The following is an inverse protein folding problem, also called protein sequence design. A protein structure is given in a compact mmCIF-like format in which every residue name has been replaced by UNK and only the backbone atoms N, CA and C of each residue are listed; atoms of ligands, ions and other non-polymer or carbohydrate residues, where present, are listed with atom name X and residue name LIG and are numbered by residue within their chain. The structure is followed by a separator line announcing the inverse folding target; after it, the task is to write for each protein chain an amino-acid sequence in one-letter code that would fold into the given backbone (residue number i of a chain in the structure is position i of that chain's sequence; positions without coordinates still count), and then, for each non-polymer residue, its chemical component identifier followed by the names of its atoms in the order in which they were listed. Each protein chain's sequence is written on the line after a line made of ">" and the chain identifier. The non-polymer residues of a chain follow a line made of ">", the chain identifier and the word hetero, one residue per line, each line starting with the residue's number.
data_IF_585877974897
#
_entry.id   IF_585877974897
#
_cell.length_a   1.000
_cell.length_b   1.000
_cell.length_c   1.000
_cell.angle_alpha   90.00
_cell.angle_beta   90.00
_cell.angle_gamma   90.00
#
_symmetry.space_group_name_H-M   'P 1'
#
loop_
_entity.id
_entity.type
_entity.pdbx_description
1 polymer ?
#
# COMPACT_ATOMS: atom_id res chain seq x y z
N UNK A 1 -2.21 -7.52 -2.06
CA UNK A 1 -3.00 -6.95 -1.19
C UNK A 1 -3.55 -5.95 -1.36
N UNK A 2 -2.50 -4.72 -1.21
CA UNK A 2 -2.64 -3.06 -1.19
C UNK A 2 -3.23 -3.16 -2.81
N UNK A 3 -2.31 -4.16 -3.90
CA UNK A 3 -2.82 -4.15 -5.35
C UNK A 3 -4.38 -4.42 -5.97
N UNK A 4 -4.95 -4.47 -4.58
CA UNK A 4 -6.64 -4.93 -4.84
C UNK A 4 -7.59 -3.84 -4.36
N UNK A 5 -7.09 -2.93 -3.83
CA UNK A 5 -7.44 -1.85 -3.31
C UNK A 5 -8.07 -1.10 -5.09
N UNK A 6 -9.58 -0.72 -5.06
CA UNK A 6 -9.48 -0.47 -6.45
C UNK A 6 -8.96 1.35 -5.95
N UNK A 7 -8.68 1.62 -7.30
CA UNK A 7 -7.92 2.99 -7.78
C UNK A 7 -6.97 3.42 -6.95
N UNK A 8 -6.29 2.72 -6.30
CA UNK A 8 -4.99 2.53 -5.46
C UNK A 8 -3.83 2.53 -6.63
N UNK A 9 -2.10 2.72 -5.84
CA UNK A 9 -1.26 2.83 -6.08
C UNK A 9 -0.16 2.61 -5.39
N UNK A 10 1.15 2.37 -5.82
CA UNK A 10 1.92 1.61 -5.04
C UNK A 10 3.39 2.18 -5.40
N UNK A 11 3.99 3.21 -4.17
CA UNK A 11 5.20 3.67 -4.45
C UNK A 11 6.17 2.98 -3.29
N UNK A 12 7.16 2.33 -3.69
CA UNK A 12 8.15 1.97 -2.91
C UNK A 12 9.73 2.71 -2.75
N UNK A 13 9.61 3.50 -1.64
CA UNK A 13 11.36 4.32 -1.16
C UNK A 13 11.70 3.31 -0.57
N UNK A 14 12.65 2.45 -0.91
CA UNK A 14 13.62 1.53 -1.00
C UNK A 14 15.17 1.77 -1.33
N UNK A 15 16.18 1.21 -1.06
CA UNK A 15 17.22 1.21 -1.68
C UNK A 15 16.95 -0.32 -2.76
N UNK A 16 17.99 0.02 -3.73
CA UNK A 16 17.82 -1.29 -5.02
C UNK A 16 17.65 -2.52 -4.98
N UNK A 17 18.03 -3.10 -3.63
CA UNK A 17 18.07 -4.20 -3.39
C UNK A 17 17.36 -5.16 -2.63
N UNK A 18 16.41 -3.76 -1.75
CA UNK A 18 14.98 -4.16 -1.31
C UNK A 18 13.74 -3.86 -2.33
N UNK A 19 13.93 -3.06 -3.53
CA UNK A 19 13.57 -3.18 -4.17
C UNK A 19 12.50 -4.24 -5.26
N UNK A 20 13.73 -5.40 -5.53
CA UNK A 20 13.54 -6.51 -6.10
C UNK A 20 12.44 -7.29 -5.64
N UNK A 21 12.23 -7.79 -4.25
CA UNK A 21 11.11 -8.50 -3.96
C UNK A 21 9.66 -7.98 -4.13
N UNK A 22 9.68 -6.56 -4.26
CA UNK A 22 8.69 -5.96 -4.11
C UNK A 22 8.30 -5.94 -5.96
N UNK A 23 9.52 -5.86 -6.88
CA UNK A 23 9.19 -6.16 -8.20
C UNK A 23 8.51 -7.52 -8.54
N UNK A 24 9.65 -8.37 -7.94
CA UNK A 24 8.76 -9.93 -8.26
C UNK A 24 7.46 -10.23 -7.84
N UNK A 25 7.15 -9.76 -6.66
CA UNK A 25 6.16 -9.71 -5.88
C UNK A 25 4.72 -9.14 -7.41
N UNK A 26 5.09 -8.20 -7.65
CA UNK A 26 4.17 -7.59 -8.38
C UNK A 26 3.79 -7.90 -9.41
N UNK A 27 5.04 -8.65 -10.12
CA UNK A 27 5.03 -9.31 -11.93
C UNK A 27 4.65 -10.42 -11.02
N UNK A 28 4.38 -11.25 -10.42
CA UNK A 28 3.94 -12.63 -10.07
C UNK A 28 2.29 -12.65 -10.08
N UNK A 29 1.99 -11.45 -8.70
CA UNK A 29 0.68 -10.99 -9.45
C UNK A 29 -0.17 -10.50 -9.97
N UNK A 30 0.55 -9.64 -11.32
CA UNK A 30 -0.04 -9.62 -12.66
C UNK A 30 -0.53 -7.65 -11.90
N UNK A 31 0.46 -7.20 -11.23
CA UNK A 31 -0.13 -5.61 -10.86
C UNK A 31 1.04 -4.64 -10.73
N UNK A 32 2.17 -4.97 -11.95
CA UNK A 32 3.37 -4.41 -12.38
C UNK A 32 3.33 -2.68 -12.77
N UNK A 33 1.81 -2.60 -13.41
CA UNK A 33 1.75 -1.18 -13.64
C UNK A 33 0.81 -0.29 -12.65
N UNK A 34 0.41 -1.05 -11.51
CA UNK A 34 0.44 -0.63 -9.96
C UNK A 34 1.37 -0.02 -9.04
N UNK A 35 2.85 -0.07 -9.37
CA UNK A 35 3.60 -0.20 -8.65
C UNK A 35 4.80 0.90 -9.48
N UNK A 36 5.75 1.77 -8.29
CA UNK A 36 6.62 2.84 -8.90
C UNK A 36 7.98 2.30 -7.73
N UNK A 37 8.71 2.92 -8.29
CA UNK A 37 9.92 2.55 -7.29
C UNK A 37 10.47 4.05 -6.80
N UNK A 38 10.71 4.53 -6.00
CA UNK A 38 11.91 5.65 -5.85
C UNK A 38 13.00 5.24 -4.93
N UNK A 39 14.31 4.76 -5.93
CA UNK A 39 15.18 3.83 -5.20
C UNK A 39 16.45 4.86 -4.85
N UNK A 40 16.70 4.57 -3.26
CA UNK A 40 17.60 5.22 -2.27
C UNK A 40 19.26 4.76 -2.63
N UNK A 41 19.61 6.08 -2.83
CA UNK A 41 21.08 5.92 -3.28
C UNK A 41 21.84 5.77 -1.89
N UNK A 42 23.26 5.38 -1.35
CA UNK A 42 23.86 5.22 -0.40
C UNK A 42 24.23 7.09 0.05
N UNK A 43 24.31 7.69 -0.61
CA UNK A 43 24.38 9.42 -0.53
C UNK A 43 23.02 9.87 0.16
N UNK A 44 21.79 9.65 0.06
CA UNK A 44 20.47 9.52 0.18
C UNK A 44 20.29 9.25 2.17
N UNK A 45 20.76 7.95 2.15
CA UNK A 45 21.08 7.56 3.44
C UNK A 45 21.40 8.38 4.08
N UNK A 46 22.71 8.29 3.92
CA UNK A 46 23.87 8.88 4.83
C UNK A 46 23.50 10.41 5.38
N UNK A 47 23.25 11.17 4.39
CA UNK A 47 23.13 12.30 4.76
C UNK A 47 21.57 12.92 4.94
N UNK A 48 20.58 11.51 5.50
CA UNK A 48 19.30 11.95 5.54
C UNK A 48 18.56 12.38 4.79
N UNK A 49 18.36 13.22 3.77
CA UNK A 49 18.06 13.95 2.34
C UNK A 49 16.94 12.74 2.44
N UNK A 50 16.73 11.70 1.99
CA UNK A 50 15.40 10.93 1.47
C UNK A 50 14.36 10.86 1.65
N UNK A 51 13.86 11.62 3.37
CA UNK A 51 12.52 12.46 3.11
C UNK A 51 12.67 13.41 2.64
N UNK A 52 13.16 14.30 2.34
CA UNK A 52 13.33 15.46 1.10
C UNK A 52 12.91 15.13 -0.42
N UNK A 53 13.57 13.77 -1.06
CA UNK A 53 13.23 13.56 -2.41
C UNK A 53 11.32 12.88 -2.43
N UNK A 54 11.01 12.45 -1.07
CA UNK A 54 9.62 11.79 -1.76
C UNK A 54 8.93 12.56 -2.13
N UNK A 55 8.55 13.74 -1.66
CA UNK A 55 7.73 14.84 -2.47
C UNK A 55 7.74 14.83 -3.53
N UNK A 56 8.94 15.39 -4.00
CA UNK A 56 9.03 15.57 -5.37
C UNK A 56 8.94 14.43 -6.37
N UNK A 57 9.19 13.30 -5.59
CA UNK A 57 9.04 11.85 -6.49
C UNK A 57 7.72 11.52 -6.36
N UNK A 58 6.75 12.35 -5.95
CA UNK A 58 5.61 11.70 -5.10
C UNK A 58 4.97 12.93 -6.83
N UNK A 59 5.14 13.92 -6.98
CA UNK A 59 4.98 15.20 -7.81
C UNK A 59 4.61 14.53 -8.93
N UNK A 60 5.75 13.83 -9.46
CA UNK A 60 6.43 13.38 -11.37
C UNK A 60 5.43 12.23 -11.22
N UNK A 61 5.46 11.15 -10.22
CA UNK A 61 4.55 10.10 -10.41
C UNK A 61 3.39 10.25 -10.88
N UNK A 62 2.40 11.15 -9.95
CA UNK A 62 1.37 11.78 -10.54
C UNK A 62 1.13 12.75 -11.02
N UNK A 63 2.13 13.21 -11.88
CA UNK A 63 1.96 13.96 -13.24
C UNK A 63 1.91 12.85 -14.14
N UNK A 64 2.73 11.94 -14.12
CA UNK A 64 3.17 10.64 -15.06
C UNK A 64 1.57 9.71 -15.16
N UNK A 65 0.90 9.54 -14.09
CA UNK A 65 -0.49 8.41 -14.32
C UNK A 65 -1.72 9.10 -14.52
N UNK A 66 -2.10 8.80 -15.40
CA UNK A 66 -3.29 9.34 -15.82
C UNK A 66 -4.51 7.27 -16.05
N UNK A 67 -5.62 7.33 -15.37
CA UNK A 67 -5.90 8.22 -14.28
C UNK A 67 -5.01 8.44 -13.18
N UNK A 68 -5.05 9.68 -12.34
CA UNK A 68 -4.59 9.72 -11.00
C UNK A 68 -5.05 8.79 -10.15
N UNK A 69 -4.74 7.78 -9.34
CA UNK A 69 -4.95 7.12 -8.34
C UNK A 69 -5.68 7.84 -7.27
N UNK A 70 -6.70 7.12 -6.31
CA UNK A 70 -7.17 8.21 -5.24
C UNK A 70 -6.37 8.00 -4.00
N UNK A 71 -5.74 6.37 -3.77
CA UNK A 71 -4.93 6.11 -3.01
C UNK A 71 -3.46 5.87 -3.22
N UNK A 72 -2.20 6.53 -2.86
CA UNK A 72 -1.20 6.24 -2.40
C UNK A 72 -0.86 4.92 -1.69
N UNK A 73 -0.36 3.90 -1.75
CA UNK A 73 0.55 3.27 -0.56
C UNK A 73 2.07 3.84 -0.61
N UNK A 74 2.50 4.31 0.15
CA UNK A 74 4.12 4.52 0.27
C UNK A 74 4.60 2.70 1.07
N UNK A 75 5.40 2.54 0.47
CA UNK A 75 6.38 1.31 1.15
C UNK A 75 7.83 1.73 1.57
N UNK A 76 7.89 1.94 3.01
CA UNK A 76 8.91 1.98 3.07
C UNK A 76 9.73 0.79 3.95
N UNK A 77 11.00 1.03 4.24
CA UNK A 77 11.45 -0.36 4.98
C UNK A 77 12.62 -0.29 6.26
N UNK A 78 13.36 -0.98 6.17
CA UNK A 78 13.92 -0.81 7.81
C UNK A 78 15.33 0.53 7.38
N UNK A 79 15.41 1.04 6.75
CA UNK A 79 15.88 2.55 6.07
C UNK A 79 15.65 3.71 7.58
N UNK A 80 13.48 3.62 7.39
CA UNK A 80 13.24 4.79 8.09
C UNK A 80 13.19 4.25 9.43
N UNK A 81 13.02 3.26 10.12
CA UNK A 81 13.49 2.76 11.28
C UNK A 81 14.40 3.03 12.31
N UNK A 82 16.02 3.23 11.26
CA UNK A 82 17.16 3.21 11.04
C UNK A 82 17.46 4.51 11.48
N UNK A 83 16.44 5.52 10.34
CA UNK A 83 16.68 7.10 10.36
C UNK A 83 15.86 7.82 11.35
N UNK A 84 14.65 7.23 12.12
CA UNK A 84 13.61 7.75 12.73
C UNK A 84 12.77 8.54 12.29
N UNK A 85 12.08 7.83 10.60
CA UNK A 85 11.75 8.81 9.86
C UNK A 85 10.43 9.28 10.53
N UNK A 86 9.65 10.81 10.54
CA UNK A 86 8.80 11.27 11.06
C UNK A 86 7.50 10.74 9.69
N UNK A 87 7.20 9.18 9.53
CA UNK A 87 5.69 9.15 8.33
C UNK A 87 4.58 10.16 8.86
N UNK A 88 4.24 10.41 9.98
CA UNK A 88 3.04 11.09 10.24
C UNK A 88 3.44 12.73 9.69
N UNK A 89 4.34 13.59 10.12
CA UNK A 89 4.97 14.65 9.28
C UNK A 89 4.65 14.20 7.57
N UNK A 90 5.39 13.30 7.15
CA UNK A 90 5.49 13.24 5.61
C UNK A 90 4.13 13.04 5.28
N UNK A 91 3.38 12.31 5.91
CA UNK A 91 1.68 11.95 5.43
C UNK A 91 0.98 13.49 5.24
N UNK A 92 1.24 13.56 6.35
CA UNK A 92 0.68 15.35 6.55
C UNK A 92 1.04 16.43 5.66
N UNK A 93 2.03 16.35 5.14
CA UNK A 93 2.78 17.30 4.00
C UNK A 93 2.20 16.86 2.38
N UNK A 94 2.27 15.98 2.33
CA UNK A 94 1.47 14.86 0.74
C UNK A 94 0.32 15.09 1.02
N UNK A 95 -0.53 15.02 2.13
CA UNK A 95 -1.85 15.53 2.15
C UNK A 95 -2.12 16.96 1.60
N UNK A 96 -1.49 17.74 2.28
CA UNK A 96 -1.52 19.12 1.79
C UNK A 96 -1.32 19.56 0.42
N UNK A 97 -0.37 18.99 -0.08
CA UNK A 97 -0.47 18.81 -1.23
C UNK A 97 -0.67 18.75 -2.54
N UNK A 98 -1.39 16.92 -2.12
CA UNK A 98 -2.04 16.63 -2.95
C UNK A 98 -3.55 16.39 -1.91
N UNK A 99 -4.28 17.59 -2.13
CA UNK A 99 -5.47 16.58 -0.78
C UNK A 99 -6.93 15.71 -1.49
N UNK A 100 -6.68 15.99 -2.86
CA UNK A 100 -7.30 14.92 -3.96
C UNK A 100 -7.25 13.13 -3.77
N UNK A 101 -5.75 13.14 -2.87
CA UNK A 101 -5.39 11.77 -2.98
C UNK A 101 -5.05 11.26 -1.26
N UNK A 102 -5.70 10.10 -0.90
CA UNK A 102 -5.23 9.71 0.38
C UNK A 102 -4.02 8.91 0.39
N UNK A 103 -2.84 9.31 1.41
CA UNK A 103 -1.70 8.55 1.53
C UNK A 103 -1.95 7.52 2.46
N UNK A 104 -1.20 6.53 2.80
CA UNK A 104 -1.27 5.39 3.37
C UNK A 104 0.63 5.06 3.21
N UNK A 105 0.70 5.10 4.95
CA UNK A 105 2.33 4.40 4.62
C UNK A 105 2.12 2.99 5.19
N UNK A 106 2.94 1.85 4.64
CA UNK A 106 3.15 0.95 4.80
C UNK A 106 4.55 0.15 5.39
N UNK A 107 4.98 -0.39 6.57
CA UNK A 107 6.06 -0.89 6.92
C UNK A 107 6.22 -2.17 5.88
N UNK A 108 7.82 -2.38 5.34
CA UNK A 108 8.16 -3.93 5.37
C UNK A 108 9.15 -4.05 5.95
N UNK A 109 9.24 -4.05 7.13
CA UNK A 109 10.43 -4.09 7.84
C UNK A 109 10.50 -5.21 8.55
N UNK A 110 11.61 -6.51 8.23
CA UNK A 110 11.26 -7.57 8.86
C UNK A 110 11.84 -7.61 10.08
N UNK A 111 12.47 -6.65 10.64
CA UNK A 111 12.91 -6.65 11.87
C UNK A 111 11.68 -6.65 12.72
N UNK A 112 10.62 -6.27 12.03
CA UNK A 112 9.50 -6.11 13.05
C UNK A 112 8.63 -7.10 13.24
N UNK A 113 8.49 -8.07 12.56
CA UNK A 113 7.92 -9.42 12.83
C UNK A 113 7.27 -10.12 14.08
N UNK A 114 8.28 -9.83 15.49
CA UNK A 114 8.01 -9.95 15.70
C UNK A 114 7.32 -8.96 17.57
N UNK A 115 7.04 -7.86 16.71
CA UNK A 115 6.01 -7.10 17.45
C UNK A 115 4.97 -7.02 17.30
N UNK A 116 4.21 -6.61 18.63
CA UNK A 116 2.85 -6.02 18.57
C UNK A 116 1.78 -6.22 17.41
N UNK A 117 2.52 -4.94 16.12
CA UNK A 117 2.49 -4.49 15.27
C UNK A 117 3.06 -4.59 14.04
N UNK A 118 3.12 -6.19 13.90
CA UNK A 118 4.12 -6.47 12.36
C UNK A 118 3.56 -6.06 10.82
N UNK A 119 4.47 -5.88 10.33
CA UNK A 119 4.22 -5.04 8.88
C UNK A 119 2.87 -5.69 8.38
N UNK A 120 2.08 -6.64 8.41
CA UNK A 120 1.28 -7.35 8.23
C UNK A 120 0.02 -6.78 8.19
N UNK A 121 0.15 -6.50 9.94
CA UNK A 121 -1.04 -5.84 10.43
C UNK A 121 -0.78 -4.31 10.29
N UNK A 122 -0.11 -4.16 9.82
CA UNK A 122 0.04 -2.66 9.80
C UNK A 122 -1.02 -1.95 8.33
N UNK A 123 -0.48 -3.38 7.25
CA UNK A 123 -0.97 -3.12 6.29
C UNK A 123 -2.29 -3.45 6.09
N UNK A 124 -2.96 -4.53 6.61
CA UNK A 124 -4.24 -4.72 6.88
C UNK A 124 -5.49 -3.81 7.60
N UNK A 125 -4.48 -3.45 8.82
CA UNK A 125 -5.53 -1.75 9.54
C UNK A 125 -5.24 -0.85 8.35
N UNK A 126 -4.08 -0.49 7.35
CA UNK A 126 -4.56 0.41 6.47
C UNK A 126 -5.87 0.23 5.34
N UNK A 127 -5.45 -1.13 4.74
CA UNK A 127 -6.65 -1.14 4.24
C UNK A 127 -7.72 -0.84 4.71
N UNK A 128 -7.84 -1.83 5.99
CA UNK A 128 -9.33 -1.81 6.55
C UNK A 128 -9.76 -0.19 7.12
N UNK A 129 -9.04 0.61 7.14
CA UNK A 129 -9.47 2.49 7.64
C UNK A 129 -10.02 2.42 6.76
N UNK A 130 -9.67 2.15 5.17
CA UNK A 130 -10.41 2.91 3.87
C UNK A 130 -11.79 2.41 3.52
N UNK A 131 -12.40 1.33 4.61
CA UNK A 131 -13.80 0.35 4.80
C UNK A 131 -14.93 1.98 5.36
N UNK A 132 -15.34 2.49 4.67
CA UNK A 132 -16.62 3.04 5.03
C UNK A 132 -17.62 2.30 5.90
N UNK A 133 -17.46 3.16 6.90
CA UNK A 133 -18.55 2.62 8.12
C UNK A 133 -20.11 2.46 7.60
N UNK A 134 -20.44 1.64 7.45
CA UNK A 134 -22.24 1.29 7.10
C UNK A 134 -22.36 -0.02 8.27
N UNK A 135 -23.96 0.44 8.00
CA UNK A 135 -24.99 -0.47 8.96
C UNK A 135 -24.83 -2.10 8.23
N UNK A 136 -24.87 -2.67 9.02
CA UNK A 136 -25.11 -4.48 9.06
C UNK A 136 -25.79 -4.71 7.52
N UNK A 137 -25.31 -5.27 6.55
CA UNK A 137 -26.35 -5.43 5.53
C UNK A 137 -26.43 -7.11 5.90
N UNK A 138 -27.39 -7.78 6.15
CA UNK A 138 -27.64 -9.14 6.77
C UNK A 138 -27.34 -10.42 4.90
N UNK A 139 -27.56 -9.28 3.92
CA UNK A 139 -27.17 -9.99 2.49
C UNK A 139 -26.19 -9.91 1.82
N UNK A 140 -25.01 -9.49 2.65
CA UNK A 140 -23.43 -9.20 2.14
C UNK A 140 -23.09 -10.25 3.05
N UNK A 141 -22.11 -10.41 2.48
CA UNK A 141 -20.87 -11.31 3.40
C UNK A 141 -19.74 -10.56 3.39
N UNK A 142 -18.37 -10.57 3.57
CA UNK A 142 -17.48 -9.74 3.59
C UNK A 142 -16.01 -11.06 3.65
N UNK A 143 -15.48 -10.91 2.52
CA UNK A 143 -14.20 -11.73 3.06
C UNK A 143 -13.07 -11.24 3.12
N UNK A 144 -12.32 -11.24 4.26
CA UNK A 144 -11.07 -10.51 5.02
C UNK A 144 -9.90 -11.57 4.74
N UNK A 145 -8.99 -11.12 4.56
CA UNK A 145 -7.39 -11.74 5.05
C UNK A 145 -6.93 -12.17 3.95
N UNK A 146 -7.59 -12.01 2.63
CA UNK A 146 -7.08 -12.52 1.36
C UNK A 146 -6.44 -11.93 1.00
N UNK A 147 -5.16 -12.18 0.35
CA UNK A 147 -3.87 -11.26 -0.32
C UNK A 147 -3.56 -11.83 -1.93
N UNK A 148 -4.87 -12.64 -2.65
CA UNK A 148 -5.26 -12.33 -3.75
C UNK A 148 -6.95 -11.94 -4.01
N UNK A 149 -7.14 -11.97 -5.21
CA UNK A 149 -8.54 -11.54 -5.37
C UNK A 149 -9.17 -13.14 -5.35
N UNK A 150 -10.76 -13.17 -4.83
CA UNK A 150 -10.85 -14.29 -4.91
C UNK A 150 -11.37 -14.77 -7.01
N UNK A 151 -11.15 -16.03 -7.47
CA UNK A 151 -11.19 -15.94 -8.38
C UNK A 151 -12.95 -15.85 -9.30
N UNK A 152 -13.02 -15.31 -10.18
CA UNK A 152 -14.37 -15.53 -10.91
C UNK A 152 -15.30 -16.65 -10.70
N UNK A 153 -14.73 -18.03 -11.05
CA UNK A 153 -15.19 -18.65 -11.05
C UNK A 153 -15.66 -19.70 -9.93
N UNK A 154 -14.97 -19.20 -8.98
CA UNK A 154 -14.89 -19.73 -7.33
C UNK A 154 -16.54 -20.21 -6.85
N UNK A 155 -16.42 -21.89 -6.12
CA UNK A 155 -17.59 -21.98 -6.18
C UNK A 155 -18.34 -21.34 -4.57
N UNK A 156 -17.29 -20.46 -4.03
CA UNK A 156 -17.67 -19.97 -2.96
C UNK A 156 -19.04 -18.53 -3.73
N UNK A 157 -19.06 -18.61 -4.44
CA UNK A 157 -19.71 -17.39 -5.17
C UNK A 157 -21.50 -18.27 -5.20
N UNK A 158 -21.41 -19.31 -5.54
CA UNK A 158 -22.81 -20.35 -5.76
C UNK A 158 -23.52 -20.56 -4.35
N UNK A 159 -21.94 -21.46 -3.88
CA UNK A 159 -22.68 -20.86 -2.50
C UNK A 159 -22.98 -20.04 -1.57
N UNK A 160 -22.47 -18.82 -1.92
CA UNK A 160 -23.10 -17.78 -1.11
C UNK A 160 -24.57 -17.45 -1.42
N UNK A 161 -24.50 -17.82 -2.83
CA UNK A 161 -26.16 -17.57 -3.62
C UNK A 161 -27.07 -18.76 -3.19
N UNK A 162 -26.74 -19.62 -2.77
CA UNK A 162 -27.42 -20.79 -2.04
C UNK A 162 -28.13 -20.36 -0.92
N UNK A 163 -27.68 -19.28 -0.12
CA UNK A 163 -28.18 -18.72 0.98
C UNK A 163 -28.58 -17.45 1.02
N UNK A 164 -29.16 -17.37 -0.20
CA UNK A 164 -29.55 -15.47 -0.11
C UNK A 164 -28.78 -14.51 -0.18
N UNK A 165 -27.36 -14.60 0.16
CA UNK A 165 -25.95 -13.75 0.43
C UNK A 165 -25.19 -13.41 -0.77
N UNK A 166 -24.40 -12.60 -0.95
CA UNK A 166 -23.69 -12.45 -1.91
C UNK A 166 -22.29 -11.92 -1.23
N UNK A 167 -21.41 -12.18 -1.88
CA UNK A 167 -19.75 -11.64 -1.12
C UNK A 167 -19.31 -10.23 -2.06
#
# INVERSE_FOLDING_TARGET
>A
MASLVPESYMLFVVPLACGRHGALGALMSGCKDKVSYLYLSEEDIVSGSYEHAIPPAVDELLAFLNPKPKILFLFGGCIDDLLCTDHAALLAQLSTLHPDILFRYCHMNPIQLDTPNPPGVTLFTNIYSLLPKKTHDPSQINLLGNNLALALDSELYAIAASFGVRI
#
